data_IF_541021233559
#
_entry.id   IF_541021233559
#
_cell.length_a   1.000
_cell.length_b   1.000
_cell.length_c   1.000
_cell.angle_alpha   90.00
_cell.angle_beta   90.00
_cell.angle_gamma   90.00
#
_symmetry.space_group_name_H-M   'P 1'
#
loop_
_entity.id
_entity.type
_entity.pdbx_description
1 polymer ?
#
# COMPACT_ATOMS: atom_id res chain seq x y z
N UNK A 1 0.01 -19.14 -4.44
CA UNK A 1 -0.90 -19.90 -3.59
C UNK A 1 -0.48 -19.92 -1.99
N UNK A 2 0.82 -20.85 -2.13
CA UNK A 2 1.94 -20.79 -0.53
C UNK A 2 1.88 -20.51 0.05
N UNK A 3 2.83 -19.16 -0.20
CA UNK A 3 3.19 -18.07 0.58
C UNK A 3 1.60 -16.98 0.58
N UNK A 4 0.77 -16.76 -0.05
CA UNK A 4 -0.48 -16.08 0.79
C UNK A 4 -1.22 -16.89 2.10
N UNK A 5 -1.16 -18.43 1.57
CA UNK A 5 -1.40 -18.83 3.09
C UNK A 5 -0.64 -18.92 4.19
N UNK A 6 0.85 -19.54 4.00
CA UNK A 6 1.67 -18.96 4.66
C UNK A 6 0.97 -17.31 5.68
N UNK A 7 0.86 -16.25 4.79
CA UNK A 7 0.59 -15.20 5.55
C UNK A 7 -0.48 -14.79 5.78
N UNK A 8 -1.63 -15.18 5.77
CA UNK A 8 -2.70 -15.45 6.66
C UNK A 8 -2.67 -15.97 7.80
N UNK A 9 -1.99 -17.14 8.08
CA UNK A 9 -1.66 -18.30 8.87
C UNK A 9 -0.82 -17.13 9.83
N UNK A 10 -0.09 -16.78 9.39
CA UNK A 10 1.46 -16.31 10.11
C UNK A 10 0.99 -14.52 10.75
N UNK A 11 -0.07 -14.06 10.05
CA UNK A 11 -0.91 -12.92 10.75
C UNK A 11 -2.17 -12.99 11.49
N UNK A 12 -2.87 -13.79 11.02
CA UNK A 12 -4.27 -13.55 11.80
C UNK A 12 -4.08 -14.71 13.25
N UNK A 13 -3.22 -15.55 13.97
CA UNK A 13 -3.02 -16.24 14.53
C UNK A 13 -1.99 -15.48 15.79
N UNK A 14 -1.38 -14.67 15.46
CA UNK A 14 -0.74 -13.71 16.38
C UNK A 14 -1.38 -12.47 17.13
N UNK A 15 -2.30 -11.70 16.01
CA UNK A 15 -2.51 -11.14 16.50
C UNK A 15 -4.29 -11.08 17.44
N UNK A 16 -4.80 -12.68 16.90
CA UNK A 16 -6.04 -12.73 17.73
C UNK A 16 -5.54 -13.19 19.32
N UNK A 17 -4.38 -13.72 19.20
CA UNK A 17 -3.54 -14.42 20.57
C UNK A 17 -3.31 -12.67 21.45
N UNK A 18 -2.63 -11.74 20.79
CA UNK A 18 -2.66 -10.93 21.62
C UNK A 18 -3.98 -10.09 22.07
N UNK A 19 -5.02 -10.60 21.17
CA UNK A 19 -6.62 -9.56 21.81
C UNK A 19 -6.95 -9.95 23.12
N UNK A 20 -6.43 -11.44 23.38
CA UNK A 20 -7.04 -12.33 24.30
C UNK A 20 -5.62 -12.39 25.72
N UNK A 21 -4.72 -11.54 25.14
CA UNK A 21 -3.11 -11.27 26.21
C UNK A 21 -3.59 -9.83 26.91
N UNK A 22 -4.10 -9.32 25.71
CA UNK A 22 -4.25 -7.63 26.60
C UNK A 22 -5.86 -7.22 26.49
N UNK A 23 -6.74 -7.70 27.48
CA UNK A 23 -8.15 -7.42 27.08
C UNK A 23 -8.39 -5.80 27.19
N UNK A 24 -7.57 -5.27 27.93
CA UNK A 24 -7.50 -3.93 28.51
C UNK A 24 -7.34 -2.95 27.40
N UNK A 25 -6.23 -3.28 26.94
CA UNK A 25 -5.29 -2.51 25.66
C UNK A 25 -5.41 -3.21 24.33
N UNK A 26 -6.18 -4.25 23.83
CA UNK A 26 -6.35 -4.28 22.70
C UNK A 26 -5.79 -3.85 21.67
N UNK A 27 -6.22 -2.55 21.46
CA UNK A 27 -5.79 -1.42 20.30
C UNK A 27 -4.43 -1.31 20.42
N UNK A 28 -3.34 -1.24 21.24
CA UNK A 28 -2.21 -0.83 21.47
C UNK A 28 -1.73 -2.55 21.25
N UNK A 29 -1.87 -3.34 21.99
CA UNK A 29 -1.57 -4.54 21.62
C UNK A 29 -1.31 -5.00 20.17
N UNK A 30 -2.63 -4.97 19.68
CA UNK A 30 -2.45 -5.08 17.92
C UNK A 30 -1.79 -4.08 17.13
N UNK A 31 -1.57 -2.96 17.50
CA UNK A 31 -0.92 -1.72 17.27
C UNK A 31 0.41 -2.43 17.02
N UNK A 32 1.18 -2.92 18.37
CA UNK A 32 2.30 -3.11 18.35
C UNK A 32 2.86 -4.36 17.49
N UNK A 33 1.98 -5.57 17.47
CA UNK A 33 2.01 -6.24 16.40
C UNK A 33 2.10 -6.27 15.13
N UNK A 34 0.69 -5.37 14.96
CA UNK A 34 1.37 -4.96 13.23
C UNK A 34 2.02 -3.89 12.69
N UNK A 35 2.32 -3.29 13.21
CA UNK A 35 3.87 -2.03 13.20
C UNK A 35 4.94 -2.47 12.30
N UNK A 36 5.08 -4.00 13.06
CA UNK A 36 6.25 -4.62 12.43
C UNK A 36 6.06 -4.93 10.89
N UNK A 37 5.30 -5.33 10.70
CA UNK A 37 4.49 -5.71 8.89
C UNK A 37 4.61 -4.27 7.73
N UNK A 38 4.41 -2.86 9.11
CA UNK A 38 4.29 -1.49 8.28
C UNK A 38 6.34 -1.26 8.24
N UNK A 39 6.82 -1.52 9.05
CA UNK A 39 8.03 -1.25 9.41
C UNK A 39 9.25 -2.33 8.38
N UNK A 40 8.64 -3.39 8.06
CA UNK A 40 9.33 -4.39 7.13
C UNK A 40 9.49 -4.15 6.19
N UNK A 41 9.38 -3.40 4.93
CA UNK A 41 10.00 -2.37 3.79
C UNK A 41 11.73 -1.66 4.20
N UNK A 42 11.52 -1.29 5.82
CA UNK A 42 12.97 -0.40 5.89
C UNK A 42 13.72 -0.95 5.99
N UNK A 43 13.44 -2.92 6.98
CA UNK A 43 14.39 -2.97 7.05
C UNK A 43 14.61 -4.24 5.51
N UNK A 44 14.07 -4.74 5.22
CA UNK A 44 14.04 -5.77 3.92
C UNK A 44 14.94 -5.23 2.78
N UNK A 45 14.45 -3.68 2.89
CA UNK A 45 14.90 -3.18 1.29
C UNK A 45 16.44 -3.21 1.51
N UNK A 46 16.79 -2.69 2.32
CA UNK A 46 18.71 -2.71 2.09
C UNK A 46 19.01 -3.66 2.58
N UNK A 47 18.65 -4.33 3.25
CA UNK A 47 18.82 -6.36 3.45
C UNK A 47 19.12 -7.01 1.69
N UNK A 48 17.67 -6.93 1.00
CA UNK A 48 17.78 -7.36 -0.29
C UNK A 48 18.34 -6.77 -0.91
N UNK A 49 19.36 -5.67 -0.97
CA UNK A 49 19.90 -4.74 -2.03
C UNK A 49 21.13 -5.59 -1.72
N UNK A 50 21.70 -5.29 -0.52
CA UNK A 50 22.74 -5.79 -0.32
C UNK A 50 23.20 -7.13 -0.73
N UNK A 51 21.78 -8.33 -0.87
CA UNK A 51 21.84 -9.58 -0.99
C UNK A 51 21.94 -9.79 -2.48
N UNK A 52 21.51 -9.02 -2.94
CA UNK A 52 20.80 -8.71 -4.59
C UNK A 52 22.40 -8.46 -5.55
N UNK A 53 23.00 -7.42 -4.70
CA UNK A 53 24.39 -6.97 -5.33
C UNK A 53 25.83 -8.46 -5.06
N UNK A 54 25.27 -9.18 -3.52
CA UNK A 54 26.03 -10.20 -3.71
C UNK A 54 26.32 -11.42 -4.45
N UNK A 55 25.22 -11.48 -4.94
CA UNK A 55 24.70 -12.83 -5.87
C UNK A 55 24.44 -12.07 -7.24
N UNK A 56 24.79 -10.91 -7.91
CA UNK A 56 24.61 -10.60 -8.97
C UNK A 56 25.76 -11.21 -9.67
N UNK A 57 25.51 -11.51 -10.75
CA UNK A 57 26.82 -11.87 -12.23
C UNK A 57 26.39 -10.99 -12.99
N UNK A 58 27.71 -9.80 -13.54
CA UNK A 58 27.26 -8.92 -14.43
C UNK A 58 27.28 -10.03 -16.07
N UNK A 59 26.20 -9.72 -16.85
CA UNK A 59 26.14 -10.50 -18.30
C UNK A 59 27.84 -10.31 -18.62
N UNK A 60 28.06 -10.97 -19.95
CA UNK A 60 29.58 -10.55 -20.90
C UNK A 60 29.29 -9.70 -21.27
N UNK A 61 30.32 -8.94 -21.48
CA UNK A 61 29.79 -7.50 -22.02
C UNK A 61 31.02 -7.61 -23.03
N UNK A 62 30.80 -7.04 -24.61
CA UNK A 62 30.91 -7.33 -25.90
C UNK A 62 31.90 -6.08 -26.28
N UNK A 63 31.33 -4.90 -25.92
CA UNK A 63 31.79 -3.65 -26.32
C UNK A 63 30.46 -2.89 -26.20
N UNK A 64 30.88 -1.42 -26.41
CA UNK A 64 30.24 -0.29 -27.24
C UNK A 64 29.55 -0.60 -27.78
N UNK A 65 28.34 0.45 -28.02
CA UNK A 65 27.39 0.55 -28.89
C UNK A 65 28.13 0.71 -29.95
N UNK A 66 28.07 0.01 -31.13
CA UNK A 66 28.74 -0.31 -32.77
C UNK A 66 30.16 -1.02 -32.47
N UNK A 67 30.33 -1.62 -31.33
CA UNK A 67 31.94 -2.14 -31.31
C UNK A 67 31.70 -3.31 -32.65
N UNK A 68 30.19 -4.32 -32.03
CA UNK A 68 29.97 -5.65 -33.07
C UNK A 68 29.04 -5.50 -33.95
N UNK A 69 29.18 -6.25 -34.98
CA UNK A 69 28.14 -6.38 -35.84
C UNK A 69 27.36 -6.84 -35.25
N UNK A 70 25.92 -6.23 -35.76
CA UNK A 70 24.13 -6.76 -35.29
C UNK A 70 23.77 -7.21 -36.36
N UNK A 71 22.94 -8.64 -36.14
CA UNK A 71 21.69 -8.87 -37.20
C UNK A 71 20.46 -9.10 -36.38
N UNK A 72 19.57 -8.98 -37.03
CA UNK A 72 18.32 -8.63 -36.21
C UNK A 72 17.62 -10.01 -37.41
N UNK A 73 17.33 -11.00 -36.25
CA UNK A 73 16.77 -12.37 -36.83
C UNK A 73 15.68 -12.60 -36.03
N UNK A 74 14.05 -12.75 -36.35
CA UNK A 74 12.83 -13.15 -35.51
C UNK A 74 12.16 -11.92 -34.38
N UNK A 75 12.91 -10.65 -34.35
CA UNK A 75 12.85 -9.88 -33.90
C UNK A 75 13.78 -9.69 -32.60
N UNK A 76 15.01 -10.83 -32.37
CA UNK A 76 16.22 -10.42 -31.80
C UNK A 76 17.13 -9.93 -32.33
N UNK A 77 18.25 -9.63 -31.30
CA UNK A 77 19.31 -8.71 -32.01
C UNK A 77 20.44 -10.32 -31.58
N UNK A 78 20.98 -10.30 -32.42
CA UNK A 78 22.00 -11.25 -32.32
C UNK A 78 23.57 -10.58 -32.71
N UNK A 79 24.84 -11.13 -32.02
CA UNK A 79 26.13 -10.97 -32.45
C UNK A 79 26.88 -12.44 -32.56
N UNK A 80 27.43 -12.38 -33.67
CA UNK A 80 28.66 -13.18 -33.44
C UNK A 80 29.47 -13.41 -32.45
N UNK A 81 29.40 -14.44 -31.67
CA UNK A 81 30.61 -14.40 -30.49
C UNK A 81 31.45 -15.70 -30.70
N UNK A 82 33.00 -16.12 -30.85
CA UNK A 82 33.29 -17.23 -30.94
C UNK A 82 33.08 -18.33 -32.04
N UNK A 83 32.43 -17.97 -33.26
CA UNK A 83 31.86 -18.65 -34.26
C UNK A 83 30.81 -19.27 -34.16
N UNK A 84 29.98 -18.45 -32.74
CA UNK A 84 28.67 -18.65 -32.77
C UNK A 84 27.41 -17.75 -32.44
N UNK A 85 26.29 -17.48 -33.06
CA UNK A 85 25.55 -16.37 -33.10
C UNK A 85 24.51 -16.54 -31.72
N UNK A 86 25.06 -15.81 -31.06
CA UNK A 86 24.40 -15.40 -29.66
C UNK A 86 23.60 -13.89 -29.62
N UNK A 87 22.22 -14.51 -28.38
CA UNK A 87 21.37 -13.20 -27.96
C UNK A 87 22.33 -12.12 -27.75
N UNK A 88 21.46 -10.87 -28.33
CA UNK A 88 22.35 -9.60 -27.34
C UNK A 88 21.47 -8.38 -26.98
N UNK A 89 21.77 -7.82 -25.99
CA UNK A 89 21.18 -6.49 -25.56
C UNK A 89 21.76 -5.42 -25.19
N UNK A 90 21.52 -4.20 -25.88
CA UNK A 90 21.85 -2.55 -25.72
C UNK A 90 21.57 -2.32 -24.50
N UNK A 91 22.76 -1.98 -23.43
CA UNK A 91 22.32 -1.66 -22.15
C UNK A 91 22.62 0.06 -22.35
N UNK A 92 21.61 1.27 -22.36
CA UNK A 92 21.99 2.19 -22.48
C UNK A 92 22.00 3.08 -20.53
N UNK A 93 22.22 4.12 -20.35
CA UNK A 93 22.28 4.68 -19.02
C UNK A 93 21.11 4.38 -18.17
N UNK A 94 19.95 4.39 -19.15
CA UNK A 94 19.19 3.96 -17.60
C UNK A 94 19.06 2.41 -17.03
N UNK A 95 19.18 1.66 -17.98
CA UNK A 95 19.46 -0.11 -17.69
C UNK A 95 20.62 -0.23 -16.94
N UNK A 96 22.25 0.78 -17.03
CA UNK A 96 23.02 0.37 -16.54
C UNK A 96 22.79 1.05 -14.80
N UNK A 97 22.47 2.37 -14.92
CA UNK A 97 21.67 2.68 -13.72
C UNK A 97 20.63 2.38 -13.02
N UNK A 98 19.79 1.14 -13.25
CA UNK A 98 19.24 0.38 -12.71
C UNK A 98 19.72 -0.93 -12.23
N UNK A 99 21.32 -1.26 -12.28
CA UNK A 99 22.06 -2.52 -11.88
C UNK A 99 22.11 -1.99 -10.18
N UNK A 100 22.44 -3.60 -9.83
CA UNK A 100 22.91 -3.04 -8.07
C UNK A 100 24.51 -3.23 -8.47
N UNK A 101 25.13 -3.59 -9.16
CA UNK A 101 26.41 -2.91 -9.54
C UNK A 101 27.10 -2.43 -10.61
N UNK A 102 28.26 -1.70 -10.80
CA UNK A 102 28.38 -0.55 -11.85
C UNK A 102 29.13 -1.16 -13.25
N UNK A 103 27.94 -1.18 -14.02
CA UNK A 103 28.08 -1.43 -15.55
C UNK A 103 28.47 -0.12 -16.71
N UNK A 104 28.62 -0.50 -17.30
CA UNK A 104 29.49 0.10 -18.63
C UNK A 104 27.87 0.23 -19.72
N UNK A 105 27.82 1.01 -20.42
CA UNK A 105 27.15 1.49 -21.57
C UNK A 105 27.42 0.42 -22.74
N UNK A 106 26.43 -0.06 -23.28
CA UNK A 106 27.31 -0.88 -24.86
C UNK A 106 26.40 -2.73 -24.57
N UNK A 107 26.73 -3.34 -25.15
CA UNK A 107 26.75 -4.72 -25.66
C UNK A 107 26.83 -6.06 -24.51
N UNK A 108 25.17 -6.67 -23.93
CA UNK A 108 25.80 -7.72 -23.63
C UNK A 108 25.39 -9.08 -23.91
N UNK A 109 25.47 -10.05 -24.07
CA UNK A 109 25.24 -11.29 -23.80
C UNK A 109 24.13 -11.71 -23.64
N UNK A 110 22.78 -12.37 -23.57
CA UNK A 110 21.75 -12.41 -23.07
C UNK A 110 21.70 -13.78 -22.54
N UNK A 111 21.60 -14.08 -21.24
CA UNK A 111 21.58 -15.45 -20.33
C UNK A 111 23.14 -15.73 -19.76
N UNK A 112 23.78 -14.78 -20.08
CA UNK A 112 25.53 -15.00 -19.40
C UNK A 112 25.36 -15.05 -18.08
N UNK A 113 24.67 -13.40 -17.65
CA UNK A 113 24.38 -13.37 -16.44
C UNK A 113 23.69 -13.68 -15.37
N UNK A 114 23.52 -13.22 -14.02
CA UNK A 114 22.70 -13.21 -13.07
C UNK A 114 21.98 -12.00 -12.44
N UNK A 115 20.88 -11.92 -12.33
CA UNK A 115 20.08 -10.84 -11.81
C UNK A 115 20.88 -10.85 -10.14
N UNK A 116 20.91 -12.45 -9.26
CA UNK A 116 20.78 -12.38 -8.05
C UNK A 116 19.40 -12.75 -7.01
N UNK A 117 18.62 -12.79 -7.63
CA UNK A 117 17.38 -12.68 -7.59
C UNK A 117 16.95 -13.99 -6.43
N UNK A 118 17.79 -14.95 -7.54
CA UNK A 118 17.08 -16.34 -6.49
C UNK A 118 18.13 -17.12 -5.54
N UNK A 119 18.98 -16.20 -5.72
CA UNK A 119 20.46 -16.58 -4.23
C UNK A 119 19.84 -15.18 -3.35
N UNK A 120 19.26 -14.23 -3.61
CA UNK A 120 18.60 -13.25 -2.05
C UNK A 120 17.32 -14.12 -2.12
N UNK A 121 15.96 -14.87 -2.72
CA UNK A 121 14.97 -15.45 -2.60
C UNK A 121 15.40 -16.67 -1.45
N UNK A 122 16.10 -17.53 -1.83
CA UNK A 122 16.39 -18.71 -1.35
C UNK A 122 17.20 -18.27 0.53
N UNK A 123 18.42 -17.81 0.44
CA UNK A 123 18.64 -16.75 1.78
C UNK A 123 18.07 -16.33 2.74
N UNK A 124 16.67 -15.57 2.70
CA UNK A 124 15.74 -15.26 2.91
C UNK A 124 15.06 -15.85 3.02
N UNK A 125 14.19 -17.09 2.47
CA UNK A 125 13.95 -18.30 2.92
C UNK A 125 13.80 -19.16 3.81
N UNK A 126 15.45 -19.04 4.00
CA UNK A 126 15.68 -19.95 5.17
C UNK A 126 16.00 -18.98 6.72
N UNK A 127 16.03 -17.33 6.22
CA UNK A 127 16.31 -16.82 7.42
C UNK A 127 14.75 -16.94 8.15
N UNK A 128 13.74 -16.19 7.05
CA UNK A 128 12.14 -16.52 7.63
C UNK A 128 11.88 -17.78 8.35
N UNK A 129 12.35 -18.79 7.45
CA UNK A 129 12.14 -20.06 8.13
C UNK A 129 12.35 -20.26 9.52
N UNK A 130 13.88 -20.22 9.84
CA UNK A 130 14.49 -20.16 11.12
C UNK A 130 13.22 -19.25 11.60
N UNK A 131 13.08 -18.18 12.04
CA UNK A 131 12.90 -16.94 12.76
C UNK A 131 11.53 -17.60 13.12
N UNK A 132 10.79 -17.69 12.00
CA UNK A 132 9.26 -17.97 12.24
C UNK A 132 9.07 -19.31 12.97
N UNK A 133 9.73 -20.19 12.71
CA UNK A 133 9.68 -21.44 13.91
C UNK A 133 9.98 -21.01 15.02
N UNK A 134 11.18 -20.50 15.68
CA UNK A 134 11.41 -19.93 16.86
C UNK A 134 10.66 -19.30 17.29
N UNK A 135 9.48 -18.35 16.58
CA UNK A 135 8.81 -17.31 16.74
C UNK A 135 7.22 -18.47 17.23
N UNK A 136 6.98 -19.11 16.20
CA UNK A 136 5.94 -19.95 16.47
C UNK A 136 6.03 -20.61 17.70
N UNK A 137 7.05 -21.31 18.52
CA UNK A 137 7.30 -22.03 19.24
C UNK A 137 7.31 -21.38 20.74
N UNK A 138 7.75 -19.81 20.65
CA UNK A 138 7.65 -19.06 22.14
C UNK A 138 6.64 -18.02 22.33
N UNK A 139 5.42 -18.53 21.51
CA UNK A 139 3.93 -17.90 21.86
C UNK A 139 3.20 -18.80 23.00
N UNK A 140 2.26 -18.11 22.99
CA UNK A 140 1.50 -18.52 23.82
C UNK A 140 0.47 -18.28 24.25
N UNK A 141 -0.99 -18.75 23.58
CA UNK A 141 -2.43 -18.88 23.72
C UNK A 141 -2.53 -18.31 25.60
N UNK A 142 -2.86 -17.62 26.24
CA UNK A 142 -3.83 -17.28 27.39
C UNK A 142 -4.58 -18.24 28.19
N UNK A 143 -4.74 -19.00 29.05
CA UNK A 143 -5.97 -19.59 30.00
C UNK A 143 -7.72 -18.95 29.38
N UNK A 144 -8.27 -19.84 29.64
CA UNK A 144 -9.29 -19.25 29.96
C UNK A 144 -9.69 -18.51 31.14
N UNK A 145 -10.22 -17.19 31.41
CA UNK A 145 -9.85 -16.65 32.65
C UNK A 145 -8.98 -15.69 32.79
N UNK A 146 -8.14 -15.70 31.72
CA UNK A 146 -7.22 -14.75 31.75
C UNK A 146 -7.69 -13.62 32.12
N UNK A 147 -7.22 -12.29 32.99
CA UNK A 147 -7.03 -11.31 33.20
C UNK A 147 -5.90 -10.37 33.35
N UNK A 148 -5.46 -9.44 32.92
CA UNK A 148 -4.59 -8.36 33.56
C UNK A 148 -4.52 -8.45 34.99
N UNK A 149 -3.30 -7.83 36.27
CA UNK A 149 -3.44 -7.83 37.58
C UNK A 149 -4.05 -6.40 37.48
N UNK A 150 -5.16 -6.16 38.46
CA UNK A 150 -6.17 -4.82 38.58
C UNK A 150 -6.97 -4.35 37.93
N UNK A 151 -7.16 -5.25 36.44
CA UNK A 151 -7.76 -4.86 35.83
C UNK A 151 -9.74 -5.89 35.51
N UNK A 152 -10.50 -4.62 35.82
CA UNK A 152 -11.69 -5.39 36.08
C UNK A 152 -12.17 -4.65 34.45
N UNK A 153 -13.49 -5.90 33.58
CA UNK A 153 -14.21 -5.62 32.82
C UNK A 153 -14.75 -3.93 32.69
N UNK A 154 -15.03 -3.37 31.95
CA UNK A 154 -15.96 -2.50 32.12
C UNK A 154 -16.85 -2.56 32.07
N UNK A 155 -17.47 -1.74 33.22
CA UNK A 155 -19.04 -1.57 33.38
C UNK A 155 -20.10 -1.47 32.30
N UNK A 156 -21.40 -2.53 31.79
CA UNK A 156 -22.13 -2.43 30.86
C UNK A 156 -22.41 -1.31 30.43
N UNK A 157 -22.72 -0.30 30.86
CA UNK A 157 -22.32 1.28 30.41
C UNK A 157 -21.07 1.77 29.99
N UNK A 158 -20.60 1.52 30.45
CA UNK A 158 -19.24 2.08 29.45
C UNK A 158 -18.62 1.02 28.59
N UNK A 159 -19.21 0.04 28.49
CA UNK A 159 -19.13 -0.88 27.03
C UNK A 159 -19.74 -0.82 26.39
N UNK A 160 -20.76 -0.44 26.79
CA UNK A 160 -22.24 0.22 25.30
C UNK A 160 -21.70 1.05 24.78
N UNK A 161 -21.12 2.34 25.66
CA UNK A 161 -20.43 2.93 25.16
C UNK A 161 -19.62 3.38 24.37
N UNK A 162 -18.89 2.56 24.42
CA UNK A 162 -17.56 2.02 23.43
C UNK A 162 -18.04 0.63 22.47
N UNK A 163 -19.36 0.25 22.39
CA UNK A 163 -19.88 -1.01 21.86
C UNK A 163 -18.71 -2.30 21.78
N UNK A 164 -18.35 -2.26 23.28
CA UNK A 164 -17.95 -3.64 23.73
C UNK A 164 -19.10 -4.61 23.88
N UNK A 165 -18.86 -5.90 23.22
CA UNK A 165 -19.45 -6.98 23.57
C UNK A 165 -19.02 -7.94 24.93
N UNK A 166 -19.79 -8.09 25.73
CA UNK A 166 -19.16 -9.45 26.43
C UNK A 166 -19.56 -10.83 25.90
N UNK A 167 -20.57 -10.77 25.44
CA UNK A 167 -20.91 -11.93 24.64
C UNK A 167 -19.77 -12.16 23.17
N UNK A 168 -19.63 -13.87 22.70
CA UNK A 168 -19.14 -14.13 21.52
C UNK A 168 -20.55 -14.66 20.32
N UNK A 169 -20.03 -13.86 19.07
CA UNK A 169 -20.80 -14.39 17.90
C UNK A 169 -19.73 -15.62 17.42
N UNK A 170 -20.67 -16.91 17.11
CA UNK A 170 -20.10 -17.89 16.67
C UNK A 170 -19.80 -17.47 14.94
N UNK A 171 -18.70 -17.71 14.36
CA UNK A 171 -17.99 -17.14 12.98
C UNK A 171 -19.26 -17.35 11.88
N UNK A 172 -20.46 -18.25 11.54
CA UNK A 172 -20.87 -18.45 10.46
C UNK A 172 -22.41 -17.33 11.12
N UNK A 173 -22.41 -16.93 12.25
CA UNK A 173 -23.44 -15.78 12.77
C UNK A 173 -22.98 -14.72 12.43
N UNK A 174 -21.39 -14.54 12.10
CA UNK A 174 -21.02 -13.08 12.16
C UNK A 174 -21.11 -12.60 10.59
N UNK A 175 -21.45 -13.73 9.99
CA UNK A 175 -21.58 -13.36 8.15
C UNK A 175 -22.77 -13.03 7.75
N UNK A 176 -24.05 -13.51 8.75
CA UNK A 176 -25.34 -12.86 8.88
C UNK A 176 -25.45 -11.76 9.50
N UNK A 177 -24.47 -10.64 10.00
CA UNK A 177 -25.09 -9.51 10.33
C UNK A 177 -24.69 -8.62 9.34
N UNK A 178 -25.50 -7.49 9.56
CA UNK A 178 -24.79 -6.02 8.25
C UNK A 178 -23.69 -5.72 9.09
N UNK A 179 -23.38 -5.76 10.38
CA UNK A 179 -22.32 -4.94 10.94
C UNK A 179 -20.74 -5.66 10.26
N UNK A 180 -20.88 -7.41 10.11
CA UNK A 180 -19.91 -7.98 9.09
C UNK A 180 -19.32 -7.13 7.61
N UNK A 181 -20.58 -6.77 7.19
CA UNK A 181 -20.55 -6.02 5.97
C UNK A 181 -20.22 -4.97 5.72
N UNK A 182 -20.67 -3.93 7.00
CA UNK A 182 -20.49 -2.72 7.32
C UNK A 182 -18.71 -2.39 7.46
N UNK A 183 -18.42 -3.22 8.52
CA UNK A 183 -16.92 -3.24 8.31
C UNK A 183 -16.01 -3.87 7.31
N UNK A 184 -16.84 -4.72 6.42
CA UNK A 184 -15.92 -4.85 4.99
C UNK A 184 -16.05 -3.80 4.34
N UNK A 185 -17.12 -2.95 4.00
CA UNK A 185 -16.79 -2.06 3.09
C UNK A 185 -16.13 -0.53 4.19
N UNK A 186 -15.98 -0.92 5.24
CA UNK A 186 -15.05 0.26 5.81
C UNK A 186 -13.82 -0.32 5.29
N UNK A 187 -13.09 -1.18 5.41
CA UNK A 187 -11.81 -1.89 5.08
C UNK A 187 -11.77 -1.67 4.10
N UNK A 188 -12.37 -2.13 3.08
CA UNK A 188 -11.86 -2.17 2.01
C UNK A 188 -11.93 -0.87 1.29
N UNK A 189 -12.64 0.33 1.57
CA UNK A 189 -12.67 1.18 0.78
C UNK A 189 -11.04 2.44 1.87
N UNK A 190 -10.96 2.16 2.76
CA UNK A 190 -9.75 2.55 3.51
C UNK A 190 -8.26 2.23 3.03
N UNK A 191 -8.61 1.21 2.72
CA UNK A 191 -7.24 0.32 2.39
C UNK A 191 -7.41 0.80 0.75
N UNK A 192 -8.35 0.64 -0.19
CA UNK A 192 -8.39 0.98 -1.23
C UNK A 192 -7.63 2.29 -1.72
N UNK A 193 -7.98 3.14 -1.19
CA UNK A 193 -7.41 4.57 -0.82
C UNK A 193 -5.83 5.14 -0.67
N UNK A 194 -5.77 3.54 0.40
CA UNK A 194 -3.88 4.11 1.00
C UNK A 194 -3.36 3.03 -0.12
N UNK A 195 -3.30 2.09 -0.49
CA UNK A 195 -2.75 0.67 -0.88
C UNK A 195 -2.88 1.53 -2.53
N UNK A 196 -3.43 1.80 -3.07
CA UNK A 196 -3.60 2.72 -4.52
C UNK A 196 -2.53 3.62 -4.45
N UNK A 197 -2.61 4.94 -3.63
CA UNK A 197 -1.77 5.99 -3.13
C UNK A 197 -0.12 4.96 -3.19
N UNK A 198 -0.22 4.42 -2.29
CA UNK A 198 1.11 3.73 -2.37
C UNK A 198 2.00 3.36 -3.26
N UNK A 199 1.41 2.40 -4.26
CA UNK A 199 1.94 2.02 -5.43
C UNK A 199 2.74 2.83 -6.35
N UNK A 200 1.93 4.53 -6.07
CA UNK A 200 2.52 5.30 -7.26
C UNK A 200 3.15 6.67 -6.75
N UNK A 201 2.90 6.38 -5.44
CA UNK A 201 3.68 8.02 -4.60
C UNK A 201 4.57 8.17 -4.88
N UNK A 202 5.74 7.43 -5.33
CA UNK A 202 6.69 8.22 -5.80
C UNK A 202 6.75 8.89 -7.21
N UNK A 203 6.10 7.68 -8.04
CA UNK A 203 5.75 8.68 -9.76
C UNK A 203 4.96 10.30 -9.25
N UNK A 204 3.68 10.05 -8.78
CA UNK A 204 3.04 10.91 -8.37
C UNK A 204 4.01 12.17 -7.83
N UNK A 205 4.42 12.01 -6.99
CA UNK A 205 5.62 13.21 -6.28
C UNK A 205 6.33 14.01 -6.93
N UNK A 206 6.82 13.04 -8.18
CA UNK A 206 8.39 13.06 -9.36
C UNK A 206 6.99 13.96 -10.24
N UNK A 207 6.25 13.48 -10.90
CA UNK A 207 5.47 13.99 -11.93
C UNK A 207 4.87 15.35 -11.60
N UNK A 208 4.49 15.82 -10.13
CA UNK A 208 4.10 16.57 -9.64
C UNK A 208 4.82 17.85 -9.50
N UNK A 209 5.64 17.81 -9.11
CA UNK A 209 6.89 18.63 -8.16
C UNK A 209 8.00 18.52 -9.07
N UNK A 210 8.46 17.37 -10.39
CA UNK A 210 10.17 17.19 -10.73
C UNK A 210 10.30 18.53 -11.17
N UNK A 211 9.23 18.64 -12.51
CA UNK A 211 9.09 19.84 -13.56
C UNK A 211 9.16 21.20 -12.69
N UNK A 212 8.48 21.71 -11.99
CA UNK A 212 8.40 22.77 -11.02
C UNK A 212 9.63 23.23 -9.98
N UNK A 213 9.92 22.29 -9.24
CA UNK A 213 10.55 22.10 -8.21
C UNK A 213 12.03 21.38 -8.68
N UNK A 214 12.84 21.36 -9.58
CA UNK A 214 13.83 19.98 -9.96
C UNK A 214 15.12 20.11 -9.01
N UNK A 215 15.01 21.35 -8.66
CA UNK A 215 16.31 21.53 -7.88
C UNK A 215 16.31 20.33 -5.93
N UNK A 216 14.81 20.80 -6.42
CA UNK A 216 14.66 20.01 -4.60
C UNK A 216 14.21 18.60 -4.79
N UNK A 217 13.20 18.11 -5.88
CA UNK A 217 12.86 16.91 -5.77
C UNK A 217 13.69 16.37 -7.10
N UNK A 218 14.49 15.71 -6.69
CA UNK A 218 15.48 14.70 -7.01
C UNK A 218 15.27 13.44 -6.79
N UNK A 219 16.18 12.54 -7.52
CA UNK A 219 15.91 10.87 -7.02
C UNK A 219 16.41 10.33 -5.95
N UNK A 220 17.25 11.25 -4.94
CA UNK A 220 17.58 11.44 -3.92
C UNK A 220 16.37 11.52 -3.05
N UNK A 221 15.87 12.96 -2.95
CA UNK A 221 14.50 13.10 -2.48
C UNK A 221 13.73 12.05 -2.22
N UNK A 222 12.67 11.83 -3.79
CA UNK A 222 12.21 10.92 -4.11
C UNK A 222 12.30 9.62 -3.35
N UNK A 223 13.23 9.05 -2.80
CA UNK A 223 13.65 7.54 -2.35
C UNK A 223 13.26 7.88 -0.56
N UNK A 224 14.22 9.39 -0.58
CA UNK A 224 13.84 9.29 1.02
C UNK A 224 11.83 9.76 1.11
N UNK A 225 11.57 9.61 0.38
CA UNK A 225 9.83 10.23 0.16
C UNK A 225 9.26 9.09 0.71
N UNK A 226 9.98 7.42 -0.04
CA UNK A 226 9.27 6.37 -0.16
C UNK A 226 9.22 5.61 1.13
N UNK A 227 10.78 6.12 1.71
CA UNK A 227 10.54 5.61 3.56
C UNK A 227 10.31 6.60 4.37
N UNK A 228 10.21 7.14 4.14
CA UNK A 228 9.29 8.06 5.20
C UNK A 228 7.85 7.86 5.06
N UNK A 229 7.16 7.34 3.91
CA UNK A 229 6.03 6.45 3.96
C UNK A 229 5.93 5.25 4.55
N UNK A 230 6.75 4.11 4.27
CA UNK A 230 6.98 3.15 5.72
C UNK A 230 6.99 3.79 7.27
N UNK A 231 7.74 4.71 7.32
CA UNK A 231 7.81 5.28 8.96
C UNK A 231 6.41 5.85 9.21
N UNK A 232 5.92 6.45 8.39
CA UNK A 232 4.70 6.98 8.94
C UNK A 232 3.31 5.73 8.80
N UNK A 233 3.68 4.70 8.28
CA UNK A 233 2.60 3.74 8.06
C UNK A 233 3.26 2.89 9.55
N UNK A 234 4.53 2.40 9.45
CA UNK A 234 4.39 1.72 10.78
C UNK A 234 3.78 2.23 12.21
N UNK A 235 4.61 4.02 12.18
CA UNK A 235 4.27 4.24 13.67
C UNK A 235 2.80 4.79 13.65
N UNK A 236 1.79 5.39 12.58
CA UNK A 236 0.90 5.26 12.67
C UNK A 236 -0.13 3.72 13.14
N UNK A 237 0.63 3.01 12.88
CA UNK A 237 -0.06 1.47 13.28
C UNK A 237 -0.32 1.07 14.43
N UNK A 238 0.80 2.08 15.62
CA UNK A 238 0.84 1.99 16.92
C UNK A 238 -0.19 3.35 17.16
N UNK A 239 0.10 4.61 16.72
CA UNK A 239 -0.42 5.44 17.39
C UNK A 239 -1.84 5.40 17.15
N UNK A 240 -2.59 5.39 16.28
CA UNK A 240 -4.07 5.14 16.08
C UNK A 240 -4.69 3.86 16.44
N UNK A 241 -4.09 2.87 16.30
CA UNK A 241 -4.48 1.37 17.06
C UNK A 241 -4.65 1.72 18.59
N UNK A 242 -3.13 2.48 19.46
CA UNK A 242 -3.30 2.96 21.19
C UNK A 242 -4.42 3.86 21.18
N UNK A 243 -4.78 4.96 20.39
CA UNK A 243 -5.51 5.96 20.67
C UNK A 243 -6.79 5.65 20.48
N UNK A 244 -6.95 4.29 20.16
CA UNK A 244 -8.47 3.82 19.64
C UNK A 244 -8.57 3.07 20.97
N UNK A 245 -7.82 2.52 21.99
CA UNK A 245 -8.34 2.50 22.81
C UNK A 245 -8.84 3.31 23.94
N UNK A 246 -8.90 4.79 23.92
CA UNK A 246 -9.31 5.64 24.74
C UNK A 246 -10.83 6.44 23.90
N UNK A 247 -10.79 6.41 22.39
CA UNK A 247 -11.79 7.38 21.58
C UNK A 247 -12.83 6.67 21.55
N UNK A 248 -12.29 5.05 21.25
CA UNK A 248 -13.65 3.85 20.60
C UNK A 248 -13.18 3.94 18.97
N UNK A 249 -13.37 2.24 18.93
CA UNK A 249 -13.04 2.24 17.55
C UNK A 249 -13.83 2.89 16.19
N UNK A 250 -15.08 3.42 16.29
CA UNK A 250 -15.64 4.29 15.49
C UNK A 250 -15.61 5.58 15.61
N UNK A 251 -15.23 6.16 16.57
CA UNK A 251 -14.46 7.00 16.29
C UNK A 251 -13.50 7.34 15.48
N UNK A 252 -12.41 6.90 16.29
CA UNK A 252 -11.03 6.52 15.55
C UNK A 252 -11.42 6.33 13.73
N UNK A 253 -12.17 5.40 13.87
CA UNK A 253 -12.80 5.77 11.90
C UNK A 253 -13.41 6.68 11.04
N UNK A 254 -14.05 7.53 12.14
CA UNK A 254 -14.49 8.88 12.33
C UNK A 254 -13.48 9.81 11.32
N UNK A 255 -12.53 9.56 12.34
CA UNK A 255 -11.42 10.52 12.51
C UNK A 255 -10.82 10.52 11.33
N UNK A 256 -10.15 8.91 10.78
CA UNK A 256 -9.79 8.79 9.55
C UNK A 256 -10.55 9.27 8.08
N UNK A 257 -11.94 9.11 8.19
CA UNK A 257 -12.92 9.35 6.81
C UNK A 257 -12.77 10.91 6.87
N UNK A 258 -12.75 11.70 7.81
CA UNK A 258 -13.28 12.78 7.79
C UNK A 258 -11.76 13.90 7.92
N UNK A 259 -11.11 13.12 8.33
CA UNK A 259 -9.59 14.38 7.90
C UNK A 259 -8.87 13.66 6.83
N UNK A 260 -9.21 12.43 6.31
CA UNK A 260 -9.11 11.74 4.97
C UNK A 260 -9.51 12.32 3.72
N UNK A 261 -10.63 12.82 3.68
CA UNK A 261 -11.85 13.41 3.12
C UNK A 261 -10.79 14.78 2.43
N UNK A 262 -10.27 15.45 3.47
CA UNK A 262 -9.85 16.48 3.93
C UNK A 262 -8.63 16.68 3.06
N UNK A 263 -7.69 15.65 3.45
CA UNK A 263 -6.27 15.88 3.13
C UNK A 263 -6.10 14.67 1.18
N UNK A 264 -6.84 14.29 1.09
CA UNK A 264 -7.13 13.94 -0.61
C UNK A 264 -7.46 14.92 -0.87
N UNK A 265 -8.90 15.77 -0.80
CA UNK A 265 -9.00 16.76 -1.74
C UNK A 265 -7.51 17.81 -1.68
N UNK A 266 -7.13 17.88 -0.60
CA UNK A 266 -6.21 18.89 -0.41
C UNK A 266 -4.82 18.75 -1.68
N UNK A 267 -4.76 17.39 -1.84
CA UNK A 267 -3.29 16.94 -3.09
C UNK A 267 -4.10 17.91 -4.57
N UNK A 268 -5.11 17.74 -5.18
CA UNK A 268 -5.89 18.84 -6.23
C UNK A 268 -5.42 20.05 -5.92
N UNK A 269 -5.62 20.10 -5.33
CA UNK A 269 -5.25 22.32 -4.73
C UNK A 269 -3.92 22.04 -4.61
N UNK A 270 -3.48 21.39 -4.44
CA UNK A 270 -1.53 21.33 -4.32
C UNK A 270 -0.96 21.47 -5.95
N UNK A 271 -1.31 20.32 -6.16
CA UNK A 271 -1.18 19.91 -7.65
C UNK A 271 -0.97 21.20 -8.51
N UNK A 272 -2.79 22.17 -8.50
CA UNK A 272 -3.13 23.11 -9.52
C UNK A 272 -2.24 24.28 -9.06
N UNK A 273 -1.83 24.96 -7.85
CA UNK A 273 -1.13 25.92 -7.18
C UNK A 273 0.30 25.57 -7.64
N UNK A 274 0.52 24.59 -7.43
CA UNK A 274 2.40 24.59 -7.88
C UNK A 274 2.51 25.26 -9.43
N UNK A 275 1.66 24.45 -10.30
CA UNK A 275 1.70 24.71 -11.59
C UNK A 275 1.52 25.93 -12.26
N UNK A 276 1.00 26.93 -11.34
CA UNK A 276 0.53 28.46 -11.36
C UNK A 276 1.92 28.95 -10.80
N UNK A 277 2.40 28.74 -9.44
CA UNK A 277 3.12 29.42 -9.08
C UNK A 277 3.76 28.25 -7.88
N UNK A 278 4.99 28.38 -9.07
CA UNK A 278 5.96 27.12 -7.78
C UNK A 278 6.72 27.64 -6.46
N UNK A 279 6.17 27.20 -5.73
CA UNK A 279 6.40 27.30 -4.42
C UNK A 279 6.99 26.16 -3.74
N UNK A 280 7.59 26.05 -2.48
CA UNK A 280 8.16 24.73 -1.96
C UNK A 280 6.82 24.50 -0.90
N UNK A 281 6.02 25.46 -0.16
CA UNK A 281 4.98 25.52 0.12
C UNK A 281 3.85 24.19 -0.13
N UNK A 282 3.38 24.38 -1.54
CA UNK A 282 2.64 23.16 -2.10
C UNK A 282 3.35 21.64 -1.71
N UNK A 283 4.64 21.86 -2.09
CA UNK A 283 5.42 20.92 -1.61
C UNK A 283 5.47 20.11 0.14
N UNK A 284 5.42 20.96 0.96
CA UNK A 284 5.23 20.93 2.04
C UNK A 284 4.15 20.28 2.45
N UNK A 285 2.91 21.03 1.49
CA UNK A 285 1.41 20.41 2.43
C UNK A 285 1.23 19.03 1.17
N UNK A 286 1.30 18.96 0.59
CA UNK A 286 1.59 17.81 -0.33
C UNK A 286 2.22 16.75 0.56
N UNK A 287 3.33 16.95 1.09
CA UNK A 287 4.25 15.96 1.46
C UNK A 287 3.20 15.86 3.40
N UNK A 288 3.06 16.41 4.16
CA UNK A 288 2.63 16.31 4.82
C UNK A 288 1.11 16.08 4.82
N UNK A 289 0.18 16.32 3.87
CA UNK A 289 -1.18 15.30 3.50
C UNK A 289 -0.80 13.68 3.79
N UNK A 290 -0.26 13.47 2.42
CA UNK A 290 0.76 12.19 2.49
C UNK A 290 1.04 11.21 3.43
N UNK A 291 1.88 11.73 4.19
CA UNK A 291 1.89 11.47 5.26
C UNK A 291 1.01 11.10 6.43
N UNK A 292 0.61 11.85 6.58
CA UNK A 292 -0.99 11.86 7.76
C UNK A 292 -2.06 10.50 6.93
N UNK A 293 -2.44 10.91 5.41
CA UNK A 293 -2.84 9.59 5.44
C UNK A 293 -1.88 8.48 5.27
N UNK A 294 -1.00 8.19 5.09
CA UNK A 294 -0.27 6.80 5.65
C UNK A 294 -0.41 6.49 6.57
N UNK A 295 -0.88 6.78 7.84
CA UNK A 295 -0.68 6.92 9.72
C UNK A 295 -1.78 6.67 9.31
N UNK A 296 -2.94 7.02 8.72
CA UNK A 296 -4.38 6.54 8.80
C UNK A 296 -4.46 5.27 8.30
N UNK A 297 -4.24 5.35 6.69
CA UNK A 297 -3.85 3.81 6.23
C UNK A 297 -2.90 2.71 7.07
N UNK A 298 -1.89 2.66 7.72
CA UNK A 298 -1.52 1.73 8.72
C UNK A 298 -2.88 1.96 9.75
N UNK A 299 -2.79 2.65 10.54
CA UNK A 299 -3.97 2.86 11.64
C UNK A 299 -5.06 2.12 11.50
N UNK A 300 -5.50 2.33 10.44
CA UNK A 300 -7.03 1.29 9.54
C UNK A 300 -6.83 0.02 9.82
N UNK A 301 -5.56 -0.65 9.23
CA UNK A 301 -5.29 -1.88 9.45
C UNK A 301 -4.96 -1.86 10.83
N UNK A 302 -4.48 -1.19 11.63
CA UNK A 302 -4.10 -2.35 12.54
C UNK A 302 -5.47 -1.91 13.92
N UNK A 303 -6.09 -1.29 13.84
CA UNK A 303 -7.23 -1.12 15.33
C UNK A 303 -8.39 -2.06 14.31
N UNK A 304 -8.61 -2.74 13.17
CA UNK A 304 -9.80 -3.46 12.94
C UNK A 304 -9.76 -4.70 13.28
N UNK A 305 -8.52 -5.73 13.94
CA UNK A 305 -8.75 -6.70 14.35
C UNK A 305 -9.65 -6.36 16.23
N UNK A 306 -9.12 -4.98 16.72
CA UNK A 306 -9.55 -4.89 17.94
C UNK A 306 -10.97 -4.25 17.91
N UNK A 307 -11.36 -3.92 16.93
CA UNK A 307 -13.08 -3.50 16.42
C UNK A 307 -14.19 -4.66 15.93
N UNK A 308 -13.33 -5.85 15.71
CA UNK A 308 -14.01 -7.01 15.50
C UNK A 308 -14.34 -7.58 16.87
N UNK A 309 -13.27 -7.55 17.93
CA UNK A 309 -13.10 -7.99 19.05
C UNK A 309 -14.12 -7.36 20.00
N UNK A 310 -14.27 -5.96 19.95
CA UNK A 310 -15.28 -5.42 20.67
C UNK A 310 -16.91 -5.95 20.14
N UNK A 311 -17.04 -5.65 18.86
CA UNK A 311 -18.63 -5.77 18.37
C UNK A 311 -19.25 -7.43 18.36
N UNK A 312 -18.13 -8.69 18.17
CA UNK A 312 -18.28 -9.83 18.06
C UNK A 312 -17.50 -11.18 19.16
N UNK A 313 -16.97 -10.11 19.88
CA UNK A 313 -16.36 -11.15 21.02
C UNK A 313 -15.00 -11.52 20.42
N UNK A 314 -14.33 -12.00 21.85
CA UNK A 314 -12.49 -12.21 21.61
C UNK A 314 -12.66 -13.91 21.14
N UNK A 315 -13.59 -14.75 21.44
CA UNK A 315 -13.49 -16.21 20.97
C UNK A 315 -13.19 -16.74 19.80
N UNK A 316 -13.77 -16.03 18.94
CA UNK A 316 -14.22 -16.34 17.53
C UNK A 316 -13.04 -15.33 16.54
N UNK A 317 -12.94 -14.09 17.06
CA UNK A 317 -12.26 -12.85 16.49
C UNK A 317 -11.24 -13.40 15.12
N UNK A 318 -10.15 -14.19 15.41
CA UNK A 318 -9.35 -14.59 14.35
C UNK A 318 -9.62 -15.03 13.18
N UNK A 319 -11.34 -16.35 13.42
CA UNK A 319 -12.05 -16.68 12.33
C UNK A 319 -12.70 -15.39 11.63
N UNK A 320 -13.10 -14.47 12.21
CA UNK A 320 -14.08 -13.66 11.60
C UNK A 320 -13.24 -12.23 10.95
N UNK A 321 -12.17 -12.13 11.26
CA UNK A 321 -10.92 -11.43 10.97
C UNK A 321 -10.22 -12.13 9.21
N UNK A 322 -10.05 -13.51 9.42
CA UNK A 322 -9.68 -13.89 8.45
C UNK A 322 -10.67 -13.57 7.46
N UNK A 323 -11.76 -13.62 7.63
CA UNK A 323 -12.74 -13.69 6.48
C UNK A 323 -12.98 -12.40 6.08
N UNK A 324 -13.09 -11.58 6.93
CA UNK A 324 -13.10 -9.85 6.60
C UNK A 324 -11.69 -9.38 6.04
N UNK A 325 -10.50 -9.81 5.95
CA UNK A 325 -9.23 -9.91 5.36
C UNK A 325 -9.42 -9.62 3.61
N UNK A 326 -10.45 -10.45 3.32
CA UNK A 326 -11.10 -10.72 1.96
C UNK A 326 -11.54 -8.92 1.16
N UNK A 327 -11.65 -8.07 2.24
CA UNK A 327 -12.46 -6.63 1.71
C UNK A 327 -10.13 -6.15 1.62
N UNK A 328 -8.98 -6.48 2.32
CA UNK A 328 -8.00 -5.84 1.77
C UNK A 328 -7.25 -7.04 0.67
N UNK A 329 -7.76 -7.96 0.38
CA UNK A 329 -7.93 -8.52 -0.61
C UNK A 329 -8.40 -7.99 -2.38
N UNK A 330 -9.33 -7.67 -1.63
CA UNK A 330 -10.26 -6.80 -2.92
C UNK A 330 -9.63 -5.49 -3.58
N UNK A 331 -9.63 -4.61 -2.14
CA UNK A 331 -8.93 -3.11 -1.99
C UNK A 331 -6.98 -3.58 -2.73
N UNK A 332 -6.25 -4.51 -2.80
CA UNK A 332 -5.12 -4.85 -3.50
C UNK A 332 -4.93 -4.77 -4.73
N UNK A 333 -6.29 -5.54 -5.12
CA UNK A 333 -6.50 -5.55 -6.96
C UNK A 333 -7.31 -4.18 -7.57
N UNK A 334 -8.55 -3.70 -6.43
CA UNK A 334 -8.99 -2.34 -7.25
C UNK A 334 -8.39 -1.13 -6.70
N UNK A 335 -7.71 -0.79 -5.94
CA UNK A 335 -6.35 0.08 -5.83
C UNK A 335 -5.40 0.25 -7.08
N UNK A 336 -4.90 -0.28 -7.57
CA UNK A 336 -3.69 -0.50 -7.94
C UNK A 336 -4.10 0.10 -9.46
N UNK A 337 -5.41 -0.72 -10.00
CA UNK A 337 -6.11 -0.80 -10.87
C UNK A 337 -6.66 0.48 -11.66
N UNK A 338 -7.78 1.10 -10.35
CA UNK A 338 -8.50 2.18 -10.30
C UNK A 338 -7.42 3.37 -10.37
N UNK A 339 -6.30 3.40 -10.19
CA UNK A 339 -5.39 4.65 -9.90
C UNK A 339 -4.97 4.19 -11.35
N UNK A 340 -4.10 3.26 -11.66
CA UNK A 340 -3.93 3.43 -13.17
C UNK A 340 -4.68 3.45 -14.27
N UNK A 341 -6.15 3.09 -14.57
CA UNK A 341 -7.06 3.51 -15.17
C UNK A 341 -7.35 4.60 -15.34
N UNK A 342 -7.81 5.92 -14.17
CA UNK A 342 -7.81 6.93 -13.88
C UNK A 342 -6.90 8.04 -14.01
N UNK A 343 -5.67 7.78 -13.75
CA UNK A 343 -4.18 7.83 -14.12
C UNK A 343 -4.31 8.33 -15.97
N UNK A 344 -4.62 7.09 -16.63
CA UNK A 344 -4.81 6.80 -17.81
C UNK A 344 -5.77 7.35 -18.35
N UNK A 345 -6.57 7.74 -18.05
CA UNK A 345 -7.70 8.64 -18.80
C UNK A 345 -7.25 9.93 -18.39
N UNK A 346 -6.91 10.80 -17.27
CA UNK A 346 -6.28 12.08 -16.93
C UNK A 346 -5.62 12.38 -18.23
N UNK A 347 -4.72 11.15 -18.16
CA UNK A 347 -3.42 11.66 -18.98
C UNK A 347 -3.28 11.00 -20.62
N UNK A 348 -4.79 10.68 -21.12
CA UNK A 348 -5.54 10.94 -22.75
C UNK A 348 -6.20 12.43 -22.91
N UNK A 349 -7.18 12.22 -21.94
CA UNK A 349 -7.91 14.08 -21.86
C UNK A 349 -6.62 14.84 -21.85
N UNK A 350 -5.70 15.02 -21.65
CA UNK A 350 -4.48 16.01 -21.12
C UNK A 350 -3.94 16.01 -22.38
N UNK A 351 -2.93 14.65 -23.21
CA UNK A 351 -2.73 14.40 -24.64
C UNK A 351 -3.82 15.38 -25.69
N UNK A 352 -4.94 14.63 -25.69
CA UNK A 352 -5.91 15.18 -26.78
C UNK A 352 -6.16 16.96 -26.31
N UNK A 353 -6.58 17.09 -25.14
CA UNK A 353 -6.31 18.53 -24.99
C UNK A 353 -5.55 19.76 -25.51
N UNK A 354 -4.21 19.11 -25.02
CA UNK A 354 -3.18 19.74 -25.69
C UNK A 354 -2.25 19.71 -27.51
N UNK A 355 -2.99 18.34 -28.27
CA UNK A 355 -3.03 18.29 -29.36
C UNK A 355 -4.05 19.22 -30.16
N UNK A 356 -4.88 19.55 -29.41
CA UNK A 356 -5.70 20.23 -30.14
C UNK A 356 -5.60 22.40 -29.92
N UNK A 357 -4.65 22.66 -29.19
CA UNK A 357 -4.16 23.47 -28.62
C UNK A 357 -2.78 23.65 -30.20
N UNK A 358 -2.24 22.64 -30.11
CA UNK A 358 -0.98 23.21 -30.90
C UNK A 358 -1.34 23.12 -32.62
N UNK A 359 -0.49 23.62 -33.50
CA UNK A 359 -0.78 24.18 -34.45
C UNK A 359 -0.37 23.08 -35.77
N UNK A 360 -1.42 22.58 -36.27
CA UNK A 360 -1.53 21.22 -37.12
C UNK A 360 -0.43 20.97 -37.64
N UNK A 361 0.39 22.26 -38.44
CA UNK A 361 1.38 21.94 -39.01
C UNK A 361 2.65 21.36 -38.25
N UNK A 362 2.37 22.19 -37.09
CA UNK A 362 3.42 22.21 -36.31
C UNK A 362 3.75 20.56 -35.51
N UNK A 363 2.47 20.25 -35.22
CA UNK A 363 2.17 18.74 -34.55
C UNK A 363 2.31 17.75 -36.21
N UNK A 364 2.63 17.64 -36.93
CA UNK A 364 3.05 17.27 -38.40
C UNK A 364 4.09 17.60 -38.40
N UNK A 365 5.00 18.07 -38.43
CA UNK A 365 6.46 18.46 -38.23
C UNK A 365 7.44 17.81 -37.18
N UNK A 366 6.53 17.51 -36.07
CA UNK A 366 7.01 17.05 -34.89
C UNK A 366 7.08 15.69 -34.85
N UNK A 367 5.79 14.89 -35.18
CA UNK A 367 5.76 13.72 -35.07
C UNK A 367 5.17 12.78 -36.49
N UNK A 368 5.85 13.26 -37.40
CA UNK A 368 5.43 13.03 -39.02
C UNK A 368 3.97 12.33 -39.17
N UNK A 369 2.87 12.82 -38.50
CA UNK A 369 1.86 12.18 -38.95
C UNK A 369 0.99 13.36 -38.93
N UNK A 370 -0.58 13.67 -38.87
CA UNK A 370 -1.22 14.55 -38.44
C UNK A 370 -2.19 14.09 -37.35
N UNK A 371 -2.77 15.28 -36.37
CA UNK A 371 -3.57 15.00 -35.64
C UNK A 371 -4.64 13.95 -35.59
N UNK A 372 -5.28 14.07 -36.50
CA UNK A 372 -6.34 12.46 -36.97
C UNK A 372 -5.58 11.52 -36.69
N UNK A 373 -4.40 10.98 -36.89
CA UNK A 373 -4.01 10.11 -36.41
C UNK A 373 -3.26 10.04 -34.45
N UNK A 374 -3.81 10.66 -34.09
CA UNK A 374 -3.17 11.00 -32.27
C UNK A 374 -3.51 9.66 -31.79
N UNK A 375 -4.68 9.03 -31.25
CA UNK A 375 -4.46 8.12 -31.25
C UNK A 375 -3.71 6.66 -31.07
N UNK A 376 -3.33 6.55 -32.78
CA UNK A 376 -2.35 5.73 -32.98
C UNK A 376 -0.72 6.17 -32.49
N UNK A 377 -0.44 7.38 -32.47
CA UNK A 377 0.57 8.13 -31.71
C UNK A 377 1.15 7.87 -30.85
N UNK A 378 -0.06 8.05 -29.65
CA UNK A 378 0.00 7.93 -28.00
C UNK A 378 0.17 6.69 -27.98
N UNK A 379 -0.09 5.18 -28.57
CA UNK A 379 -0.59 3.99 -28.32
C UNK A 379 1.27 3.80 -28.71
N UNK A 380 1.66 4.04 -29.46
CA UNK A 380 3.03 4.09 -30.17
C UNK A 380 4.08 4.65 -29.10
N UNK A 381 3.47 5.25 -28.02
CA UNK A 381 4.35 6.26 -27.46
C UNK A 381 5.12 7.63 -28.07
N UNK A 382 4.62 7.97 -28.85
CA UNK A 382 5.23 8.53 -29.75
C UNK A 382 5.26 10.07 -29.56
N UNK A 383 3.89 10.46 -28.89
CA UNK A 383 2.81 11.36 -28.27
C UNK A 383 3.16 11.57 -27.02
N UNK A 384 3.59 12.47 -26.38
CA UNK A 384 3.78 12.67 -25.04
C UNK A 384 3.14 13.98 -24.51
N UNK A 385 2.88 14.48 -23.40
CA UNK A 385 2.75 15.51 -22.85
C UNK A 385 3.87 16.43 -22.95
N UNK A 386 5.02 16.00 -22.23
CA UNK A 386 6.33 16.55 -22.24
C UNK A 386 6.55 16.97 -23.60
N UNK A 387 6.38 16.39 -25.17
CA UNK A 387 6.33 16.58 -26.57
C UNK A 387 5.57 17.36 -27.09
N UNK A 388 4.92 17.36 -26.67
CA UNK A 388 3.47 18.20 -27.18
C UNK A 388 4.27 20.09 -26.38
N UNK A 389 4.21 19.72 -25.28
CA UNK A 389 4.27 21.27 -24.53
C UNK A 389 5.67 22.04 -25.16
N UNK A 390 6.65 20.96 -25.79
CA UNK A 390 7.74 21.96 -26.52
C UNK A 390 6.95 22.66 -27.99
N UNK A 391 6.19 22.11 -28.37
CA UNK A 391 5.27 23.21 -29.65
C UNK A 391 4.06 23.48 -28.87
N UNK A 392 3.60 23.43 -27.90
CA UNK A 392 2.10 24.19 -27.36
C UNK A 392 2.45 26.08 -27.38
N UNK A 393 1.57 26.36 -27.90
CA UNK A 393 1.57 28.09 -27.44
C UNK A 393 1.98 28.42 -25.89
N UNK A 394 2.83 29.94 -26.61
CA UNK A 394 3.24 30.41 -25.37
C UNK A 394 2.59 30.76 -23.68
N UNK A 395 2.25 29.99 -22.96
CA UNK A 395 1.76 30.14 -21.74
C UNK A 395 1.31 28.84 -21.56
N UNK A 396 1.05 28.08 -22.53
CA UNK A 396 0.22 26.92 -22.18
C UNK A 396 0.65 25.93 -20.75
N UNK A 397 -0.09 25.76 -19.57
CA UNK A 397 0.28 25.71 -18.55
C UNK A 397 0.39 23.74 -18.43
N UNK A 398 1.33 23.22 -18.15
CA UNK A 398 1.75 22.08 -18.13
C UNK A 398 0.52 21.40 -17.74
N UNK A 399 -0.01 19.99 -18.08
CA UNK A 399 -1.10 19.35 -17.22
C UNK A 399 -0.20 18.44 -16.40
N UNK A 400 0.56 17.80 -16.28
CA UNK A 400 1.50 16.68 -15.99
C UNK A 400 0.77 16.66 -14.41
N UNK A 401 1.22 18.22 -13.45
CA UNK A 401 0.73 17.79 -12.11
C UNK A 401 -0.63 17.68 -12.15
N UNK A 402 -1.52 17.69 -12.31
CA UNK A 402 -2.67 17.51 -11.64
C UNK A 402 -3.50 16.12 -12.81
N UNK A 403 -2.98 15.12 -13.14
CA UNK A 403 -3.01 13.65 -14.08
C UNK A 403 -3.52 13.05 -12.52
N UNK A 404 -3.37 13.18 -11.10
CA UNK A 404 -3.81 12.35 -10.48
C UNK A 404 -5.33 13.03 -9.76
N UNK A 405 -5.54 14.31 -10.11
CA UNK A 405 -6.97 14.84 -9.66
C UNK A 405 -7.92 14.52 -9.43
N UNK A 406 -8.31 13.73 -10.73
CA UNK A 406 -9.40 12.72 -10.72
C UNK A 406 -9.10 11.67 -10.12
N UNK A 407 -8.21 10.74 -9.55
CA UNK A 407 -7.92 9.73 -9.04
C UNK A 407 -7.91 10.29 -7.00
N UNK A 408 -7.43 11.56 -6.94
CA UNK A 408 -7.46 11.52 -5.65
C UNK A 408 -8.90 12.01 -5.49
N UNK A 409 -9.55 12.81 -6.39
CA UNK A 409 -11.28 12.92 -5.82
C UNK A 409 -11.84 11.60 -5.79
N UNK A 410 -11.71 10.66 -6.53
CA UNK A 410 -12.13 9.60 -6.37
C UNK A 410 -11.85 8.36 -5.03
N UNK A 411 -10.43 8.97 -4.57
CA UNK A 411 -10.52 8.28 -3.45
C UNK A 411 -11.53 8.95 -2.20
N UNK A 412 -11.35 10.09 -2.40
CA UNK A 412 -12.43 10.84 -1.34
C UNK A 412 -13.49 10.50 -1.26
N UNK A 413 -14.04 9.75 -2.42
CA UNK A 413 -15.25 9.47 -2.99
C UNK A 413 -16.03 8.16 -2.19
N UNK A 414 -14.68 7.27 -2.28
CA UNK A 414 -14.38 6.20 -1.48
C UNK A 414 -14.97 6.46 0.08
N UNK A 415 -14.12 7.02 0.86
CA UNK A 415 -13.83 7.35 2.19
C UNK A 415 -14.90 8.10 2.64
N UNK A 416 -15.75 8.63 1.74
CA UNK A 416 -17.27 9.29 2.19
C UNK A 416 -18.12 8.09 2.09
N UNK A 417 -18.05 7.07 1.45
CA UNK A 417 -18.90 5.62 1.39
C UNK A 417 -18.76 5.43 2.47
N UNK A 418 -17.19 5.10 2.80
CA UNK A 418 -16.59 4.62 4.27
C UNK A 418 -17.14 5.00 5.69
N UNK A 419 -17.42 6.24 5.67
CA UNK A 419 -17.95 7.29 6.49
C UNK A 419 -19.33 6.16 6.75
N UNK A 420 -19.89 6.70 5.69
CA UNK A 420 -21.28 6.19 5.93
C UNK A 420 -21.86 5.00 6.57
N UNK A 421 -20.94 3.82 6.09
CA UNK A 421 -20.78 2.81 6.54
C UNK A 421 -20.14 2.68 7.98
N UNK A 422 -19.63 2.92 8.41
CA UNK A 422 -18.80 3.03 9.97
C UNK A 422 -19.78 4.06 10.99
N UNK A 423 -20.56 4.97 10.15
CA UNK A 423 -21.69 6.10 11.11
C UNK A 423 -23.07 4.80 11.22
N UNK A 424 -23.33 3.74 10.19
CA UNK A 424 -24.28 2.84 10.19
C UNK A 424 -23.86 1.45 11.08
N UNK A 425 -23.05 1.53 11.61
CA UNK A 425 -21.95 0.64 12.26
C UNK A 425 -22.92 0.65 13.81
N UNK A 426 -23.51 -0.56 14.72
CA UNK A 426 -24.41 -0.72 15.48
C UNK A 426 -24.24 -1.76 16.55
N UNK A 427 -24.42 -2.24 17.90
CA UNK A 427 -24.04 -3.54 18.20
C UNK A 427 -24.71 -4.88 17.78
N UNK A 428 -23.96 -5.70 17.94
CA UNK A 428 -24.47 -7.00 17.64
C UNK A 428 -26.16 -7.50 17.89
N UNK A 429 -26.83 -7.70 17.38
CA UNK A 429 -27.98 -7.81 18.32
C UNK A 429 -28.26 -9.20 19.06
N UNK A 430 -28.87 -9.30 20.01
CA UNK A 430 -28.56 -10.57 21.16
C UNK A 430 -28.90 -11.93 20.94
N UNK A 431 -29.72 -11.86 19.81
CA UNK A 431 -30.06 -13.16 18.88
C UNK A 431 -28.97 -13.60 17.69
N UNK A 432 -27.97 -13.11 17.94
CA UNK A 432 -26.98 -14.02 17.21
C UNK A 432 -25.51 -14.42 17.62
N UNK A 433 -25.95 -13.88 19.47
CA UNK A 433 -24.99 -13.92 20.54
C UNK A 433 -25.13 -15.61 20.45
N UNK A 434 -24.05 -16.18 21.18
CA UNK A 434 -24.05 -17.64 21.60
C UNK A 434 -24.85 -17.62 22.89
N UNK A 435 -25.02 -19.04 23.17
CA UNK A 435 -25.92 -18.99 24.74
C UNK A 435 -24.85 -19.01 25.47
N UNK A 436 -25.05 -18.36 26.82
CA UNK A 436 -24.19 -18.85 27.97
C UNK A 436 -24.16 -20.13 28.33
N UNK A 437 -23.06 -20.88 28.10
CA UNK A 437 -22.78 -22.16 28.40
C UNK A 437 -22.73 -23.24 27.26
N UNK A 438 -23.30 -22.79 25.63
CA UNK A 438 -23.56 -23.40 24.57
C UNK A 438 -21.85 -23.70 23.80
N UNK A 439 -20.93 -23.02 24.86
CA UNK A 439 -19.80 -23.20 23.99
C UNK A 439 -18.57 -24.34 25.24
N UNK A 440 -19.50 -24.72 25.93
CA UNK A 440 -18.85 -25.66 27.08
C UNK A 440 -18.11 -24.54 27.98
N UNK A 441 -17.83 -23.39 28.04
CA UNK A 441 -17.30 -22.79 29.20
C UNK A 441 -18.40 -22.57 30.43
N UNK A 442 -18.44 -23.05 31.71
CA UNK A 442 -19.17 -22.79 32.88
C UNK A 442 -18.96 -21.33 33.08
N UNK A 443 -19.75 -20.49 33.51
CA UNK A 443 -19.47 -18.94 33.91
C UNK A 443 -18.44 -19.07 35.07
N UNK A 444 -17.49 -18.30 34.24
CA UNK A 444 -16.11 -17.69 35.72
C UNK A 444 -17.13 -17.74 36.96
N UNK A 445 -17.30 -17.86 38.06
CA UNK A 445 -17.52 -17.60 39.65
C UNK A 445 -17.61 -16.57 39.97
N UNK A 446 -18.03 -15.37 40.11
CA UNK A 446 -18.03 -14.07 40.75
C UNK A 446 -16.99 -14.01 42.11
N UNK A 447 -15.82 -13.59 42.20
CA UNK A 447 -15.21 -13.75 43.29
C UNK A 447 -13.86 -15.23 42.89
N UNK A 448 -13.15 -15.41 41.71
CA UNK A 448 -12.30 -16.23 41.09
C UNK A 448 -11.34 -15.15 41.68
N UNK A 449 -10.19 -16.02 41.96
CA UNK A 449 -8.85 -15.20 42.06
C UNK A 449 -7.92 -15.09 40.66
N UNK A 450 -7.44 -14.23 40.27
CA UNK A 450 -6.96 -14.21 38.98
C UNK A 450 -5.90 -15.14 38.86
N UNK A 451 -6.20 -16.20 37.95
CA UNK A 451 -5.04 -16.86 37.71
C UNK A 451 -3.68 -16.79 37.18
N UNK A 452 -2.66 -17.09 38.38
CA UNK A 452 -1.62 -16.51 38.16
C UNK A 452 -0.27 -17.07 36.69
N UNK A 453 0.38 -16.47 36.00
CA UNK A 453 0.52 -16.72 35.04
C UNK A 453 1.08 -18.11 34.68
#
# INVERSE_FOLDING_TARGET
VIGGCGLGLGYVSPVSTLIRWFPDRRGMATGMAIMGFGGGAMIATPIKEYLLGLFYKAPEYLGPEGSVALITEGGKRLAEVNGQMVEVVIAGAKQVAAAPVALQEGIYVVGTGNTGAAGTFFTLGIVYLVVMIIAAFSYRVPREGWRPAGWTPPTADAASRKMITHNNVHIDQALKTPQFYLLWIVLCFNVTAGIGVIGVAKTMMTEIFGTTLPLIVNSAFAATYVFMISVFNMVGRFFWASTSDFIGRKNTYHCFFVLGIILYLSIPFAAEQVSVNPAVTWLVMFYAATMIIFTMYGGGFATIPAYLADIFGTKYVGGIHGRLLTAWSTAGVLGPLAITQLRNMSLNNAITDLAAKVDPSAFAEKFGAGVDQLDQLVAAKTVTVARLMEIAPAGTVDPTPSLYNTTMYAMAGLLVIALIANSLVKPVHDKHHMEAGADGTSPVPEGAEPAKA
#
